data_IF_259726577961
#
_entry.id   IF_259726577961
#
_cell.length_a   1.000
_cell.length_b   1.000
_cell.length_c   1.000
_cell.angle_alpha   90.00
_cell.angle_beta   90.00
_cell.angle_gamma   90.00
#
_symmetry.space_group_name_H-M   'P 1'
#
loop_
_entity.id
_entity.type
_entity.pdbx_description
1 polymer ?
#
# COMPACT_ATOMS: atom_id res chain seq x y z
N UNK A 1 7.42 -11.24 -12.93
CA UNK A 1 7.49 -11.73 -11.49
C UNK A 1 6.73 -12.73 -11.00
N UNK A 2 7.16 -13.70 -9.94
CA UNK A 2 6.62 -14.90 -9.81
C UNK A 2 5.62 -14.71 -8.51
N UNK A 3 4.38 -16.09 -8.60
CA UNK A 3 3.22 -15.91 -7.57
C UNK A 3 3.88 -16.77 -6.17
N UNK A 4 3.48 -16.02 -5.41
CA UNK A 4 4.27 -16.98 -4.15
C UNK A 4 2.57 -17.31 -3.05
N UNK A 5 2.35 -18.43 -3.01
CA UNK A 5 0.94 -18.43 -1.50
C UNK A 5 1.92 -18.81 -0.67
N UNK A 6 1.46 -18.47 0.71
CA UNK A 6 2.11 -19.40 2.16
C UNK A 6 0.91 -19.54 2.81
N UNK A 7 1.49 -20.62 3.93
CA UNK A 7 0.61 -21.08 5.10
C UNK A 7 0.52 -19.75 6.17
N UNK A 8 -0.65 -18.71 6.19
CA UNK A 8 -0.29 -17.83 7.35
C UNK A 8 0.27 -18.05 8.56
N UNK A 9 0.02 -19.12 9.58
CA UNK A 9 0.10 -19.50 10.62
C UNK A 9 1.69 -20.47 10.89
N UNK A 10 1.81 -21.12 9.41
CA UNK A 10 2.77 -22.57 9.53
C UNK A 10 4.50 -21.58 8.60
N UNK A 11 3.65 -20.48 8.31
CA UNK A 11 4.57 -20.04 7.57
C UNK A 11 5.97 -20.72 6.35
N UNK A 12 4.58 -22.14 6.00
CA UNK A 12 5.34 -22.69 4.83
C UNK A 12 4.68 -22.51 3.49
N UNK A 13 6.23 -22.31 2.76
CA UNK A 13 5.35 -22.43 1.26
C UNK A 13 5.14 -22.87 0.68
N UNK A 14 2.89 -22.74 0.27
CA UNK A 14 2.34 -23.27 -0.67
C UNK A 14 2.35 -23.73 -1.87
N UNK A 15 2.84 -22.38 -2.64
CA UNK A 15 3.89 -22.90 -4.30
C UNK A 15 4.25 -21.43 -4.14
N UNK A 16 5.23 -21.69 -5.07
CA UNK A 16 5.93 -20.43 -6.59
C UNK A 16 5.69 -20.48 -7.37
N UNK A 17 5.16 -20.10 -8.62
CA UNK A 17 4.45 -20.19 -9.81
C UNK A 17 5.40 -19.49 -10.44
N UNK A 18 6.06 -19.20 -11.99
CA UNK A 18 6.65 -18.44 -12.59
C UNK A 18 5.54 -17.62 -14.11
N UNK A 19 4.75 -17.43 -12.99
CA UNK A 19 3.54 -16.34 -13.32
C UNK A 19 2.45 -15.45 -12.57
N UNK A 20 1.72 -14.86 -12.76
CA UNK A 20 1.17 -14.32 -12.28
C UNK A 20 -0.37 -14.48 -13.16
N UNK A 21 -0.80 -14.84 -14.13
CA UNK A 21 -1.89 -15.23 -14.74
C UNK A 21 -2.87 -15.65 -14.18
N UNK A 22 -3.64 -15.67 -14.44
CA UNK A 22 -5.51 -15.98 -13.67
C UNK A 22 -5.22 -17.62 -14.11
N UNK A 23 -4.78 -17.71 -15.68
CA UNK A 23 -5.09 -19.14 -15.75
C UNK A 23 -3.76 -19.83 -15.22
N UNK A 24 -2.55 -19.24 -14.75
CA UNK A 24 -1.81 -20.47 -13.93
C UNK A 24 -1.82 -20.41 -12.77
N UNK A 25 -2.29 -19.34 -12.03
CA UNK A 25 -2.98 -19.54 -10.72
C UNK A 25 -4.03 -20.42 -10.36
N UNK A 26 -4.64 -20.45 -11.51
CA UNK A 26 -5.91 -21.54 -11.49
C UNK A 26 -5.56 -22.51 -11.31
N UNK A 27 -4.84 -23.22 -13.03
CA UNK A 27 -4.53 -24.63 -12.75
C UNK A 27 -3.47 -25.09 -11.64
N UNK A 28 -2.99 -24.38 -10.95
CA UNK A 28 -2.24 -24.77 -9.78
C UNK A 28 -3.26 -25.02 -8.85
N UNK A 29 -4.15 -24.60 -8.24
CA UNK A 29 -4.93 -24.57 -7.10
C UNK A 29 -6.04 -25.61 -7.37
N UNK A 30 -6.53 -25.73 -8.51
CA UNK A 30 -7.79 -27.18 -9.19
C UNK A 30 -7.05 -28.13 -9.28
N UNK A 31 -5.50 -28.48 -8.64
CA UNK A 31 -5.65 -29.69 -8.19
C UNK A 31 -5.35 -30.07 -6.77
N UNK A 32 -6.11 -29.18 -6.31
CA UNK A 32 -7.08 -29.42 -4.48
C UNK A 32 -8.41 -29.79 -4.80
N UNK A 33 -8.95 -30.28 -4.15
CA UNK A 33 -10.52 -30.93 -4.11
C UNK A 33 -10.74 -29.31 -4.08
N UNK A 34 -12.05 -29.35 -4.13
CA UNK A 34 -12.98 -28.24 -3.74
C UNK A 34 -13.11 -28.46 -2.52
N UNK A 35 -13.48 -29.55 -1.41
CA UNK A 35 -13.44 -29.90 0.01
C UNK A 35 -12.11 -28.89 0.67
N UNK A 36 -10.74 -29.18 -0.22
CA UNK A 36 -9.93 -28.54 0.61
C UNK A 36 -9.96 -27.14 0.37
N UNK A 37 -9.96 -26.63 -0.76
CA UNK A 37 -10.54 -25.37 -0.71
C UNK A 37 -11.32 -24.98 0.05
N UNK A 38 -12.55 -25.04 -0.03
CA UNK A 38 -13.51 -24.63 0.73
C UNK A 38 -13.67 -24.89 1.93
N UNK A 39 -12.05 -25.09 2.69
CA UNK A 39 -12.00 -24.80 4.24
C UNK A 39 -10.97 -23.76 4.49
N UNK A 40 -10.19 -22.88 3.35
CA UNK A 40 -9.85 -22.06 3.49
C UNK A 40 -10.75 -20.72 4.25
N UNK A 41 -10.43 -20.07 4.79
CA UNK A 41 -10.96 -19.07 6.03
C UNK A 41 -10.69 -17.63 5.96
N UNK A 42 -9.66 -17.49 5.17
CA UNK A 42 -9.52 -15.62 4.91
C UNK A 42 -8.12 -15.97 4.40
N UNK A 43 -8.15 -15.06 3.24
CA UNK A 43 -6.67 -14.80 2.13
C UNK A 43 -6.15 -13.40 2.68
N UNK A 44 -5.18 -13.35 2.61
CA UNK A 44 -4.23 -11.84 2.50
C UNK A 44 -4.15 -11.98 1.43
N UNK A 45 -4.16 -10.56 0.34
CA UNK A 45 -3.63 -10.09 -0.84
C UNK A 45 -3.58 -8.52 -0.98
N UNK A 46 -2.90 -8.37 -2.30
CA UNK A 46 -2.50 -6.86 -2.99
C UNK A 46 -3.78 -6.58 -3.27
N UNK A 47 -3.88 -5.30 -3.65
CA UNK A 47 -5.06 -4.97 -4.25
C UNK A 47 -5.12 -4.68 -5.89
N UNK A 48 -5.15 -6.15 -6.10
CA UNK A 48 -5.09 -6.43 -7.79
C UNK A 48 -6.42 -6.94 -7.93
N UNK A 49 -7.10 -6.55 -8.76
CA UNK A 49 -8.13 -6.47 -9.12
C UNK A 49 -8.65 -8.00 -9.86
N UNK A 50 -7.24 -8.11 -10.65
CA UNK A 50 -7.62 -9.67 -10.95
C UNK A 50 -7.37 -11.02 -10.61
N UNK A 51 -6.76 -10.30 -9.25
CA UNK A 51 -6.95 -11.36 -7.74
C UNK A 51 -8.14 -11.71 -7.26
N UNK A 52 -9.19 -10.76 -7.28
CA UNK A 52 -10.32 -11.07 -6.62
C UNK A 52 -11.56 -12.27 -7.38
N UNK A 53 -11.65 -12.01 -8.63
CA UNK A 53 -12.39 -13.30 -9.28
C UNK A 53 -11.97 -14.75 -9.08
N UNK A 54 -10.58 -14.36 -9.45
CA UNK A 54 -10.15 -15.85 -8.92
C UNK A 54 -9.83 -16.40 -7.48
N UNK A 55 -9.96 -15.28 -6.75
CA UNK A 55 -9.47 -15.87 -4.87
C UNK A 55 -10.77 -16.61 -4.80
N UNK A 56 -12.34 -15.80 -5.41
CA UNK A 56 -13.30 -16.29 -4.66
C UNK A 56 -13.68 -17.47 -5.77
N UNK A 57 -13.52 -17.45 -6.87
CA UNK A 57 -13.79 -18.93 -7.27
C UNK A 57 -12.66 -20.25 -6.86
N UNK A 58 -11.28 -19.43 -6.19
CA UNK A 58 -11.10 -20.70 -6.05
C UNK A 58 -11.50 -21.67 -4.73
N UNK A 59 -11.56 -20.15 -3.71
CA UNK A 59 -11.45 -20.26 -2.11
C UNK A 59 -13.22 -19.50 -1.70
N UNK A 60 -14.00 -20.52 -2.43
CA UNK A 60 -15.45 -19.76 -2.01
C UNK A 60 -15.91 -18.97 -0.76
N UNK A 61 -15.27 -19.97 0.24
CA UNK A 61 -15.73 -19.67 2.00
C UNK A 61 -14.58 -18.51 2.55
N UNK A 62 -13.89 -18.04 2.14
CA UNK A 62 -12.76 -17.06 2.14
C UNK A 62 -13.23 -15.87 2.80
N UNK A 63 -13.01 -15.24 3.66
CA UNK A 63 -12.88 -13.70 3.86
C UNK A 63 -11.22 -13.20 3.07
N UNK A 64 -12.04 -12.58 2.29
CA UNK A 64 -10.38 -11.28 2.06
C UNK A 64 -10.52 -10.37 2.47
N UNK A 65 -8.92 -10.23 2.97
CA UNK A 65 -8.32 -9.32 3.95
C UNK A 65 -7.37 -8.62 2.72
N UNK A 66 -7.59 -7.31 2.73
CA UNK A 66 -6.19 -6.59 1.52
C UNK A 66 -5.32 -6.23 2.57
N UNK A 67 -3.95 -5.84 1.98
CA UNK A 67 -2.65 -5.39 2.75
C UNK A 67 -3.06 -4.00 3.38
N UNK A 68 -3.00 -4.20 4.44
CA UNK A 68 -2.83 -2.55 4.93
C UNK A 68 -1.79 -1.76 4.20
N UNK A 69 -0.72 -2.04 4.00
CA UNK A 69 0.09 -1.06 3.23
C UNK A 69 -0.13 -0.50 1.68
N UNK A 70 -0.69 -1.50 0.76
CA UNK A 70 -1.02 -1.05 0.16
C UNK A 70 -2.68 -0.08 -0.14
N UNK A 71 -3.59 -0.12 1.08
CA UNK A 71 -3.92 1.21 1.38
C UNK A 71 -3.47 2.27 1.76
N UNK A 72 -2.74 2.50 2.37
CA UNK A 72 -2.02 3.43 2.83
C UNK A 72 -0.97 4.20 1.76
N UNK A 73 -0.54 2.97 1.18
CA UNK A 73 0.06 3.52 -0.19
C UNK A 73 -0.71 4.30 -0.94
N UNK A 74 -1.87 3.73 -1.42
CA UNK A 74 -2.74 5.01 -2.27
C UNK A 74 -3.40 6.14 -2.25
N UNK A 75 -3.24 6.26 -0.56
CA UNK A 75 -4.08 7.46 -0.21
C UNK A 75 -2.16 8.73 -0.22
N UNK A 76 -1.07 7.82 0.34
CA UNK A 76 0.17 8.18 -0.44
C UNK A 76 0.29 9.05 -1.78
N UNK A 77 0.08 7.98 -2.48
CA UNK A 77 0.45 8.25 -3.85
C UNK A 77 -0.79 9.31 -4.45
N UNK A 78 -2.23 9.49 -4.10
CA UNK A 78 -3.07 10.48 -4.12
C UNK A 78 -2.52 12.04 -3.76
N UNK A 79 -1.80 11.75 -2.51
CA UNK A 79 -1.42 13.37 -2.39
C UNK A 79 -0.16 14.26 -2.96
N UNK A 80 0.44 13.11 -3.33
CA UNK A 80 1.50 13.48 -3.66
C UNK A 80 1.13 13.76 -5.49
N UNK A 81 0.42 13.36 -5.88
CA UNK A 81 -0.15 13.59 -7.23
C UNK A 81 -0.73 15.01 -7.10
N UNK A 82 -1.67 14.83 -6.07
CA UNK A 82 -2.28 16.51 -6.09
C UNK A 82 -1.24 17.36 -6.09
N UNK A 83 -0.15 17.18 -4.87
CA UNK A 83 0.81 18.36 -4.95
C UNK A 83 1.75 18.37 -5.71
N UNK A 84 1.90 17.19 -6.83
CA UNK A 84 2.39 17.05 -8.04
C UNK A 84 1.59 18.62 -8.99
N UNK A 85 0.45 18.29 -9.23
CA UNK A 85 -0.21 19.13 -9.59
C UNK A 85 -0.61 20.29 -9.43
N UNK A 86 -0.58 21.08 -8.05
CA UNK A 86 -0.99 22.08 -7.50
C UNK A 86 0.78 22.82 -7.59
N UNK A 87 1.77 22.11 -7.36
CA UNK A 87 3.39 22.47 -7.33
C UNK A 87 3.86 22.82 -8.81
N UNK A 88 3.00 22.12 -10.02
CA UNK A 88 3.06 22.11 -11.33
C UNK A 88 2.74 23.67 -11.86
N UNK A 89 2.06 24.48 -11.01
CA UNK A 89 1.02 25.73 -11.39
C UNK A 89 2.25 26.88 -11.27
N UNK A 90 3.05 26.82 -10.59
CA UNK A 90 4.38 27.36 -9.86
C UNK A 90 5.25 27.67 -11.03
N UNK A 91 6.10 28.73 -11.27
CA UNK A 91 6.84 28.65 -12.02
C UNK A 91 8.04 27.73 -11.48
N UNK A 92 9.01 27.22 -12.49
CA UNK A 92 9.58 26.21 -11.84
C UNK A 92 11.06 26.97 -11.41
N UNK A 93 11.59 28.27 -11.41
CA UNK A 93 12.49 28.73 -10.28
C UNK A 93 11.96 29.25 -9.63
N UNK A 94 10.55 29.10 -8.91
CA UNK A 94 9.98 30.27 -7.74
C UNK A 94 10.43 29.30 -6.74
N UNK A 95 9.93 30.26 -5.54
CA UNK A 95 10.27 29.63 -4.31
C UNK A 95 9.38 28.54 -3.79
N UNK A 96 8.10 28.47 -4.28
CA UNK A 96 6.85 27.79 -4.00
C UNK A 96 7.62 26.66 -4.52
N UNK A 97 7.79 26.40 -5.73
CA UNK A 97 7.57 25.40 -6.77
C UNK A 97 9.22 24.51 -5.87
N UNK A 98 10.30 25.24 -5.86
CA UNK A 98 11.36 24.59 -5.02
C UNK A 98 10.95 23.72 -3.70
N UNK A 99 10.11 24.62 -2.99
CA UNK A 99 9.76 24.36 -1.54
C UNK A 99 8.91 23.27 -1.56
N UNK A 100 8.06 23.16 -2.78
CA UNK A 100 7.40 21.80 -2.43
C UNK A 100 8.11 20.58 -2.83
N UNK A 101 8.83 20.68 -3.93
CA UNK A 101 9.18 19.81 -4.61
C UNK A 101 10.35 19.24 -3.22
N UNK A 102 11.06 19.98 -2.61
CA UNK A 102 12.21 19.46 -1.53
C UNK A 102 11.55 18.96 -0.55
N UNK A 103 10.54 19.30 0.38
CA UNK A 103 9.31 19.04 1.14
C UNK A 103 8.50 18.24 1.20
N UNK A 104 8.36 17.59 -0.25
CA UNK A 104 7.40 16.94 -0.21
C UNK A 104 7.07 15.60 0.78
N UNK A 105 7.75 14.94 1.46
CA UNK A 105 8.24 13.79 2.20
C UNK A 105 7.15 14.37 3.59
N UNK A 106 7.42 15.61 3.99
CA UNK A 106 6.90 16.06 5.15
C UNK A 106 4.95 16.27 5.05
N UNK A 107 4.58 16.39 3.57
CA UNK A 107 3.14 16.65 3.28
C UNK A 107 2.79 15.39 3.50
N UNK A 108 3.69 13.90 3.46
CA UNK A 108 2.85 12.57 3.37
C UNK A 108 3.20 11.87 4.61
N UNK A 109 4.16 12.90 5.24
CA UNK A 109 4.07 11.91 6.94
C UNK A 109 3.37 12.59 7.96
N UNK A 110 3.17 11.72 9.16
CA UNK A 110 1.92 11.12 9.71
C UNK A 110 2.64 12.27 10.77
N UNK A 111 1.26 13.76 11.15
CA UNK A 111 1.33 15.20 11.56
C UNK A 111 1.59 14.82 13.24
N UNK A 112 1.55 13.39 13.60
CA UNK A 112 2.38 13.04 14.98
C UNK A 112 3.13 13.03 15.05
N UNK A 113 3.65 12.24 14.09
CA UNK A 113 5.29 12.01 14.24
C UNK A 113 6.24 12.99 13.76
N UNK A 114 6.02 14.40 13.75
CA UNK A 114 6.87 15.61 13.40
C UNK A 114 7.51 15.86 14.51
N UNK A 115 9.09 15.97 13.69
CA UNK A 115 10.45 16.32 14.61
C UNK A 115 9.82 18.13 15.61
N UNK A 116 10.27 18.17 16.53
CA UNK A 116 10.03 19.33 17.36
C UNK A 116 11.49 19.99 16.84
N UNK A 117 12.72 19.38 16.30
CA UNK A 117 14.07 19.76 16.46
C UNK A 117 13.73 20.63 15.00
N UNK A 118 14.16 22.04 15.59
CA UNK A 118 15.00 22.90 15.09
C UNK A 118 16.20 22.96 13.98
N UNK A 119 16.41 22.98 12.80
CA UNK A 119 17.47 22.98 12.04
C UNK A 119 17.48 24.16 10.79
N UNK A 120 18.86 24.64 10.79
CA UNK A 120 18.42 24.95 9.33
C UNK A 120 18.20 24.89 7.99
N UNK A 121 17.42 25.65 7.46
CA UNK A 121 16.94 25.13 6.05
C UNK A 121 17.06 26.43 4.74
N UNK A 122 18.35 26.07 3.89
CA UNK A 122 18.50 26.70 3.25
C UNK A 122 17.36 27.46 2.36
N UNK A 123 16.26 26.59 2.02
CA UNK A 123 15.02 27.27 1.07
C UNK A 123 14.47 27.93 1.41
N UNK A 124 14.87 28.61 2.84
CA UNK A 124 13.46 29.23 3.76
C UNK A 124 14.81 30.62 4.24
N UNK A 125 16.40 30.18 4.39
CA UNK A 125 16.79 31.26 5.09
C UNK A 125 16.94 31.30 6.93
N UNK A 126 16.31 30.08 7.29
CA UNK A 126 15.70 30.11 8.57
C UNK A 126 15.99 28.75 9.13
N UNK A 127 16.25 28.96 10.56
CA UNK A 127 16.09 27.37 11.24
C UNK A 127 14.25 27.25 11.47
N UNK A 128 13.91 26.04 11.14
CA UNK A 128 12.68 25.70 11.18
C UNK A 128 12.80 24.19 12.28
N UNK A 129 11.58 24.08 12.76
CA UNK A 129 10.97 22.64 12.72
C UNK A 129 10.36 22.40 11.36
N UNK A 130 10.00 21.02 11.48
CA UNK A 130 9.31 20.36 10.35
C UNK A 130 8.16 20.67 10.72
N UNK A 131 7.14 21.09 11.80
CA UNK A 131 5.73 21.73 11.38
C UNK A 131 5.57 23.25 11.24
N UNK A 132 6.44 23.79 11.40
CA UNK A 132 6.81 24.93 11.15
C UNK A 132 6.74 25.18 9.29
N UNK A 133 7.56 24.22 8.38
CA UNK A 133 8.10 24.17 6.90
C UNK A 133 6.54 23.84 6.71
N UNK A 134 6.16 22.33 7.20
CA UNK A 134 4.72 22.08 6.73
C UNK A 134 3.58 23.08 6.30
N UNK A 135 3.59 24.01 7.65
CA UNK A 135 2.77 25.07 7.54
C UNK A 135 2.91 26.15 6.64
N UNK A 136 3.92 26.41 6.52
CA UNK A 136 4.74 27.48 5.04
C UNK A 136 4.25 26.59 3.93
N UNK A 137 4.76 25.27 3.62
CA UNK A 137 4.06 24.15 2.13
C UNK A 137 2.51 24.66 2.35
N UNK A 138 2.10 24.52 2.98
CA UNK A 138 0.25 24.25 3.17
C UNK A 138 -0.04 25.86 2.61
N UNK A 139 0.42 27.17 3.27
CA UNK A 139 -0.07 28.64 2.98
C UNK A 139 0.20 28.31 1.12
N UNK A 140 1.00 27.95 1.01
CA UNK A 140 1.06 28.49 -0.86
C UNK A 140 0.09 27.97 -1.44
N UNK A 141 -0.99 27.10 -1.05
CA UNK A 141 -2.09 26.65 -2.11
C UNK A 141 -3.48 26.18 -0.49
N UNK A 142 -4.65 26.63 -1.00
CA UNK A 142 -6.30 26.46 0.11
C UNK A 142 -6.24 24.83 -0.35
N UNK A 143 -6.47 24.79 -1.69
CA UNK A 143 -6.51 23.42 -2.10
C UNK A 143 -5.58 21.85 -1.26
N UNK A 144 -4.11 22.38 -1.43
CA UNK A 144 -3.20 21.37 -0.52
C UNK A 144 -3.38 21.58 0.75
N UNK A 145 -4.11 22.53 1.31
CA UNK A 145 -4.41 22.62 2.99
C UNK A 145 -5.64 21.71 3.46
N UNK A 146 -6.76 21.90 2.66
CA UNK A 146 -7.87 21.28 2.79
C UNK A 146 -7.35 20.01 2.43
N UNK A 147 -6.91 19.05 1.36
CA UNK A 147 -6.99 17.88 0.83
C UNK A 147 -5.86 17.07 1.96
N UNK A 148 -4.47 17.97 2.25
CA UNK A 148 -3.80 17.68 3.46
C UNK A 148 -4.25 17.10 5.06
N UNK A 149 -5.52 17.94 5.44
CA UNK A 149 -6.32 17.80 6.36
C UNK A 149 -6.57 16.39 6.22
N UNK A 150 -7.67 16.69 5.25
CA UNK A 150 -8.57 15.05 4.89
C UNK A 150 -7.24 14.05 4.95
N UNK A 151 -6.36 14.00 4.18
CA UNK A 151 -5.05 13.18 4.06
C UNK A 151 -4.70 12.66 5.36
N UNK A 152 -4.61 13.60 6.56
CA UNK A 152 -4.37 13.10 7.96
C UNK A 152 -5.10 12.26 8.63
N UNK A 153 -6.70 13.07 8.89
CA UNK A 153 -8.04 12.34 8.97
C UNK A 153 -7.71 10.78 8.63
N UNK A 154 -8.00 10.57 7.18
CA UNK A 154 -8.13 9.16 6.79
C UNK A 154 -6.96 8.40 7.48
N UNK A 155 -5.62 8.90 7.54
CA UNK A 155 -4.20 8.13 8.07
C UNK A 155 -4.90 7.67 9.56
N UNK A 156 -5.48 8.77 9.90
CA UNK A 156 -5.90 8.74 11.72
C UNK A 156 -6.73 7.65 11.84
N UNK A 157 -7.78 7.53 11.02
CA UNK A 157 -9.17 6.51 11.33
C UNK A 157 -8.54 5.32 11.04
N UNK A 158 -7.92 5.46 9.46
CA UNK A 158 -7.13 4.21 9.24
C UNK A 158 -6.09 3.04 10.40
N UNK A 159 -5.48 3.84 11.03
CA UNK A 159 -4.12 3.80 11.87
C UNK A 159 -5.26 3.03 13.25
N UNK A 160 -5.62 3.89 13.37
CA UNK A 160 -6.81 3.51 14.76
C UNK A 160 -7.81 2.72 14.61
N UNK A 161 -8.23 2.21 12.96
CA UNK A 161 -8.75 1.34 12.60
C UNK A 161 -10.38 1.47 13.00
N UNK A 162 -10.59 2.46 13.57
CA UNK A 162 -12.39 3.32 13.05
C UNK A 162 -12.53 3.31 11.84
N UNK A 163 -13.25 2.17 11.00
CA UNK A 163 -13.99 1.97 10.44
C UNK A 163 -14.43 2.62 9.57
N UNK A 164 -15.85 2.87 10.28
CA UNK A 164 -17.06 3.49 9.91
C UNK A 164 -16.87 4.64 9.87
N UNK A 165 -15.80 5.58 10.86
CA UNK A 165 -15.35 6.66 10.54
C UNK A 165 -14.23 7.08 9.60
N UNK A 166 -13.70 6.08 9.22
CA UNK A 166 -12.60 5.99 7.77
C UNK A 166 -13.70 6.57 6.30
N UNK A 167 -14.94 5.39 6.47
CA UNK A 167 -15.85 5.34 5.06
C UNK A 167 -16.49 6.48 5.28
N UNK A 168 -17.20 6.49 6.13
CA UNK A 168 -17.82 7.89 6.69
C UNK A 168 -17.38 8.93 5.85
N UNK A 169 -16.02 9.53 6.27
CA UNK A 169 -15.51 10.53 5.90
C UNK A 169 -14.95 10.63 4.29
N UNK A 170 -15.07 9.65 3.65
CA UNK A 170 -14.81 9.68 2.04
C UNK A 170 -16.34 9.68 1.71
N UNK A 171 -17.59 9.18 2.07
CA UNK A 171 -18.64 8.92 1.62
C UNK A 171 -19.14 10.76 1.49
N UNK A 172 -19.30 11.57 2.53
CA UNK A 172 -19.33 12.46 2.91
C UNK A 172 -19.04 13.74 1.83
N UNK A 173 -17.57 13.62 1.49
CA UNK A 173 -16.21 14.42 0.53
C UNK A 173 -16.41 14.34 -1.10
N UNK A 174 -17.08 13.03 -1.07
CA UNK A 174 -17.17 12.28 -2.80
C UNK A 174 -17.58 12.65 -3.74
N UNK A 175 -18.64 14.01 -3.53
CA UNK A 175 -19.23 14.41 -4.36
C UNK A 175 -18.22 15.82 -4.60
N UNK A 176 -17.94 16.28 -3.96
CA UNK A 176 -17.26 17.70 -4.34
C UNK A 176 -15.38 17.62 -4.11
N UNK A 177 -14.82 16.47 -3.98
CA UNK A 177 -13.49 16.39 -3.72
C UNK A 177 -13.09 16.03 -5.02
N UNK A 178 -11.26 16.64 -4.86
CA UNK A 178 -10.81 16.75 -6.33
C UNK A 178 -10.36 15.22 -7.27
N UNK A 179 -10.76 15.28 -8.28
CA UNK A 179 -10.58 14.51 -9.28
C UNK A 179 -9.72 13.24 -8.70
N UNK A 180 -8.65 13.95 -8.57
CA UNK A 180 -7.17 12.93 -8.39
C UNK A 180 -7.80 11.98 -6.73
N UNK A 181 -8.22 12.39 -5.91
CA UNK A 181 -8.38 11.35 -4.92
C UNK A 181 -9.96 10.83 -5.12
N UNK A 182 -10.79 11.19 -5.90
CA UNK A 182 -12.35 10.41 -6.56
C UNK A 182 -12.29 9.32 -7.19
N UNK A 183 -10.79 9.10 -7.85
CA UNK A 183 -10.62 8.06 -8.41
C UNK A 183 -10.33 6.96 -7.73
N UNK A 184 -9.55 6.82 -6.07
CA UNK A 184 -8.80 6.03 -5.11
C UNK A 184 -9.80 6.03 -4.07
N UNK A 185 -10.84 7.04 -4.07
CA UNK A 185 -11.89 6.80 -3.05
C UNK A 185 -13.39 5.47 -3.58
N UNK A 186 -13.18 5.57 -4.91
CA UNK A 186 -14.21 5.18 -5.54
C UNK A 186 -13.91 3.50 -5.89
N UNK A 187 -12.28 3.19 -5.89
CA UNK A 187 -11.56 2.30 -5.61
C UNK A 187 -12.19 1.48 -4.45
N UNK A 188 -12.05 2.62 -3.00
CA UNK A 188 -12.18 2.17 -1.50
C UNK A 188 -13.79 1.62 -1.22
N UNK A 189 -14.68 2.52 -1.51
CA UNK A 189 -15.80 1.91 -1.85
C UNK A 189 -16.05 0.96 -2.59
N UNK A 190 -15.47 0.51 -3.14
CA UNK A 190 -15.38 -0.46 -4.72
C UNK A 190 -15.36 -1.74 -3.54
N UNK A 191 -13.97 -1.60 -2.54
CA UNK A 191 -13.31 -2.90 -1.69
C UNK A 191 -13.71 -2.68 -0.05
N UNK A 192 -14.79 -1.94 -0.24
CA UNK A 192 -15.05 -2.10 1.72
C UNK A 192 -15.35 -2.75 2.39
N UNK A 193 -15.26 -3.75 1.47
CA UNK A 193 -15.85 -5.41 2.37
C UNK A 193 -14.26 -5.60 2.79
N UNK A 194 -13.52 -5.87 1.44
CA UNK A 194 -12.23 -6.31 1.86
C UNK A 194 -11.20 -5.45 3.01
N UNK A 195 -11.22 -3.91 2.63
CA UNK A 195 -10.92 -3.24 3.66
C UNK A 195 -11.33 -3.12 5.21
N UNK A 196 -12.71 -3.25 5.24
CA UNK A 196 -13.30 -3.70 6.37
C UNK A 196 -12.34 -4.88 6.99
N UNK A 197 -12.19 -6.06 6.74
CA UNK A 197 -11.99 -7.40 6.73
C UNK A 197 -10.24 -6.91 7.43
N UNK A 198 -10.05 -5.70 6.89
CA UNK A 198 -8.20 -5.61 6.91
C UNK A 198 -8.39 -5.00 7.87
N UNK A 199 -9.22 -3.99 8.51
CA UNK A 199 -8.88 -3.04 9.79
C UNK A 199 -9.09 -4.12 10.81
N UNK A 200 -10.38 -4.93 10.88
CA UNK A 200 -10.58 -5.83 12.76
C UNK A 200 -9.90 -6.52 12.12
N UNK A 201 -9.74 -7.60 11.38
CA UNK A 201 -9.14 -9.42 11.48
C UNK A 201 -7.73 -8.77 11.49
N UNK A 202 -6.96 -9.70 12.35
CA UNK A 202 -5.48 -9.28 12.54
C UNK A 202 -4.82 -10.17 11.27
N UNK A 203 -4.68 -10.73 10.56
CA UNK A 203 -4.14 -10.90 9.00
C UNK A 203 -3.30 -9.85 8.53
N UNK A 204 -2.16 -10.59 8.17
CA UNK A 204 -1.60 -9.62 7.08
C UNK A 204 -0.62 -10.23 6.61
N UNK A 205 0.06 -9.47 5.13
CA UNK A 205 1.14 -9.90 4.74
C UNK A 205 2.40 -10.02 4.44
N UNK A 206 2.29 -9.20 5.58
CA UNK A 206 3.75 -8.84 6.50
C UNK A 206 4.84 -10.28 6.17
N UNK A 207 4.27 -10.98 6.69
CA UNK A 207 5.24 -12.74 6.50
C UNK A 207 5.16 -13.08 5.63
N UNK A 208 4.85 -13.00 4.28
CA UNK A 208 4.82 -13.29 2.84
C UNK A 208 5.65 -12.16 2.89
N UNK A 209 5.44 -11.41 2.97
CA UNK A 209 6.72 -9.80 2.06
C UNK A 209 8.27 -10.52 2.52
N UNK A 210 8.10 -10.67 4.07
CA UNK A 210 9.42 -11.18 4.38
C UNK A 210 9.85 -12.29 3.51
N UNK A 211 9.08 -13.15 3.44
CA UNK A 211 9.63 -14.75 3.25
C UNK A 211 10.13 -13.88 1.50
N UNK A 212 9.49 -13.04 0.74
CA UNK A 212 9.57 -12.70 -0.68
C UNK A 212 10.70 -11.96 -0.43
N UNK A 213 11.25 -11.28 0.40
CA UNK A 213 12.50 -10.60 0.63
C UNK A 213 13.67 -11.55 0.64
N UNK A 214 13.80 -12.31 1.92
CA UNK A 214 14.37 -13.34 1.87
C UNK A 214 14.72 -14.10 0.67
N UNK A 215 13.86 -14.50 -0.10
CA UNK A 215 14.09 -15.17 -1.77
C UNK A 215 14.62 -14.55 -2.60
N UNK A 216 14.23 -13.14 -2.50
CA UNK A 216 15.07 -12.28 -3.81
C UNK A 216 16.66 -11.67 -2.63
N UNK A 217 16.87 -11.76 -1.47
CA UNK A 217 18.67 -11.72 -1.71
C UNK A 217 19.18 -13.09 -2.09
N UNK A 218 18.65 -14.30 -1.80
CA UNK A 218 18.76 -15.64 -2.17
C UNK A 218 19.07 -15.23 -3.85
N UNK A 219 18.24 -15.39 -4.26
CA UNK A 219 18.34 -14.99 -5.81
C UNK A 219 19.11 -13.93 -6.33
N UNK A 220 19.64 -13.48 -5.72
CA UNK A 220 21.08 -12.22 -5.88
C UNK A 220 22.11 -12.71 -5.46
N UNK A 221 22.14 -13.35 -4.31
CA UNK A 221 23.64 -14.30 -4.04
C UNK A 221 23.66 -15.32 -4.68
N UNK A 222 22.69 -16.24 -5.05
CA UNK A 222 22.63 -17.76 -5.84
C UNK A 222 23.21 -16.75 -7.83
N UNK A 223 22.74 -15.67 -8.36
CA UNK A 223 23.12 -15.24 -9.28
C UNK A 223 25.08 -15.35 -9.34
N UNK A 224 25.51 -14.67 -8.50
CA UNK A 224 27.18 -15.22 -8.27
C UNK A 224 27.53 -16.91 -8.94
N UNK A 225 26.37 -17.68 -8.38
CA UNK A 225 26.65 -19.30 -8.92
C UNK A 225 26.17 -19.25 -10.56
N UNK A 226 27.05 -18.87 -11.76
CA UNK A 226 26.57 -19.41 -13.26
C UNK A 226 25.86 -20.62 -13.55
N UNK A 227 25.35 -21.27 -12.64
CA UNK A 227 24.74 -22.44 -13.06
C UNK A 227 23.31 -22.80 -12.37
N UNK A 228 22.47 -22.53 -12.89
CA UNK A 228 20.69 -23.12 -12.24
C UNK A 228 21.18 -24.71 -12.25
N UNK A 229 21.28 -25.68 -12.03
CA UNK A 229 21.79 -26.97 -12.14
C UNK A 229 21.72 -27.08 -10.81
N UNK A 230 22.28 -26.66 -9.83
CA UNK A 230 22.82 -27.00 -8.70
C UNK A 230 21.75 -27.02 -7.62
N UNK A 231 20.88 -25.83 -7.97
CA UNK A 231 19.64 -25.54 -6.83
C UNK A 231 18.76 -26.27 -6.57
N UNK A 232 18.09 -27.23 -7.87
CA UNK A 232 17.46 -28.43 -7.60
C UNK A 232 17.69 -29.53 -6.82
N UNK A 233 18.85 -29.77 -6.67
CA UNK A 233 18.81 -30.95 -5.61
C UNK A 233 19.67 -31.35 -4.10
N UNK A 234 19.36 -29.78 -3.50
CA UNK A 234 19.51 -29.68 -2.40
C UNK A 234 18.01 -29.18 -1.52
N UNK A 235 17.23 -29.06 -1.69
CA UNK A 235 15.61 -28.56 -1.80
C UNK A 235 15.10 -30.11 -1.87
N UNK A 236 15.25 -31.10 -2.19
CA UNK A 236 15.04 -32.65 -2.24
C UNK A 236 15.16 -33.72 -0.74
N UNK A 237 16.51 -32.91 0.02
CA UNK A 237 17.03 -33.87 1.10
C UNK A 237 16.66 -32.95 2.31
N UNK A 238 15.46 -31.80 2.55
CA UNK A 238 15.14 -31.49 3.59
C UNK A 238 13.69 -31.88 3.88
#
# INVERSE_FOLDING_TARGET
>A
MSFTAQDFDLRKIIAILNGRTQVTIRNHFFRYSRQVRSRVKIITMDMFSPYYDIARKLFSNAKIVLDRFHIVQHLNRTMDRLRIQIMNQFDRKSHEYKALKRYWKLIQQDSRKLSHKRFYRPTFRLYLTNREILEKLLSYSPELREHYELYQLLLFHFQEKQADHFFDLIEDIISCVNPIFLTVFKTFLKDKDKILNALELPYSNVKLEATNNLIKIIKRNALAFRTLTILKLEFSSL
#
